data_IF_051386640509
#
_entry.id   IF_051386640509
#
_cell.length_a   1.000
_cell.length_b   1.000
_cell.length_c   1.000
_cell.angle_alpha   90.00
_cell.angle_beta   90.00
_cell.angle_gamma   90.00
#
_symmetry.space_group_name_H-M   'P 1'
#
loop_
_entity.id
_entity.type
_entity.pdbx_description
1 polymer ?
#
# COMPACT_ATOMS: atom_id res chain seq x y z
N UNK A 1 -21.62 -6.41 -8.26
CA UNK A 1 -23.36 -6.19 -8.15
C UNK A 1 -23.95 -7.68 -7.68
N UNK A 2 -23.72 -8.38 -7.72
CA UNK A 2 -24.61 -10.20 -8.06
C UNK A 2 -23.86 -10.95 -7.04
N UNK A 3 -22.55 -10.61 -6.28
CA UNK A 3 -22.38 -11.88 -5.36
C UNK A 3 -22.92 -10.91 -4.20
N UNK A 4 -23.58 -10.25 -3.62
CA UNK A 4 -24.39 -9.70 -2.52
C UNK A 4 -25.57 -10.65 -2.58
N UNK A 5 -26.20 -10.78 -4.05
CA UNK A 5 -27.69 -11.22 -4.08
C UNK A 5 -27.67 -12.98 -3.74
N UNK A 6 -26.60 -13.44 -4.07
CA UNK A 6 -26.66 -14.92 -3.95
C UNK A 6 -26.17 -15.06 -2.12
N UNK A 7 -25.29 -15.06 -1.53
CA UNK A 7 -25.34 -14.52 -0.37
C UNK A 7 -26.63 -14.67 0.67
N UNK A 8 -27.27 -13.63 -0.26
CA UNK A 8 -28.90 -13.42 0.97
C UNK A 8 -30.01 -14.47 0.55
N UNK A 9 -29.83 -15.16 -0.52
CA UNK A 9 -30.54 -15.93 -0.93
C UNK A 9 -30.03 -17.36 -0.44
N UNK A 10 -28.83 -17.57 -0.04
CA UNK A 10 -28.73 -19.35 0.77
C UNK A 10 -28.87 -18.50 2.50
N UNK A 11 -28.72 -17.99 3.00
CA UNK A 11 -29.00 -17.45 4.08
C UNK A 11 -30.61 -17.50 4.54
N UNK A 12 -31.36 -16.89 3.20
CA UNK A 12 -32.81 -16.97 3.65
C UNK A 12 -33.33 -18.78 3.16
N UNK A 13 -32.49 -19.48 2.11
CA UNK A 13 -33.18 -21.00 2.42
C UNK A 13 -32.72 -21.62 3.14
N UNK A 14 -31.75 -21.19 4.20
CA UNK A 14 -30.78 -22.20 5.10
C UNK A 14 -32.47 -21.73 6.62
N UNK A 15 -32.89 -20.17 6.78
CA UNK A 15 -33.67 -19.72 7.32
C UNK A 15 -34.83 -19.98 7.51
N UNK A 16 -35.57 -20.39 6.19
CA UNK A 16 -36.97 -20.92 5.72
C UNK A 16 -37.12 -23.00 6.16
N UNK A 17 -35.77 -23.58 5.80
CA UNK A 17 -35.62 -24.68 5.99
C UNK A 17 -35.61 -25.02 7.48
N UNK A 18 -35.10 -23.93 8.45
CA UNK A 18 -34.89 -24.11 9.50
C UNK A 18 -36.34 -24.17 10.02
N UNK A 19 -37.32 -23.03 9.76
CA UNK A 19 -38.42 -22.61 10.37
C UNK A 19 -39.30 -23.80 9.85
N UNK A 20 -39.25 -24.59 8.72
CA UNK A 20 -39.80 -25.84 8.46
C UNK A 20 -39.53 -26.97 9.46
N UNK A 21 -38.51 -27.36 9.74
CA UNK A 21 -38.44 -28.10 10.84
C UNK A 21 -38.43 -27.86 12.20
N UNK A 22 -38.49 -26.63 12.71
CA UNK A 22 -39.50 -26.50 13.99
C UNK A 22 -40.70 -26.53 13.84
N UNK A 23 -41.59 -26.66 12.73
CA UNK A 23 -42.78 -26.59 12.60
C UNK A 23 -43.51 -28.04 12.50
N UNK A 24 -42.76 -29.01 12.60
CA UNK A 24 -42.96 -30.49 12.48
C UNK A 24 -43.33 -31.36 13.30
N UNK A 25 -42.53 -31.31 15.06
CA UNK A 25 -42.62 -32.17 15.79
C UNK A 25 -43.03 -31.34 16.97
N UNK A 26 -44.40 -32.12 17.46
CA UNK A 26 -44.92 -31.45 18.50
C UNK A 26 -45.01 -32.64 19.59
N UNK A 27 -44.13 -33.76 19.85
CA UNK A 27 -44.13 -34.47 21.05
C UNK A 27 -42.81 -34.50 21.59
N UNK A 28 -41.79 -34.02 21.58
CA UNK A 28 -40.53 -33.78 22.31
C UNK A 28 -40.15 -32.74 22.67
N UNK A 29 -40.56 -32.07 24.05
CA UNK A 29 -40.33 -30.70 24.35
C UNK A 29 -38.46 -31.01 24.51
N UNK A 30 -38.10 -31.54 25.42
CA UNK A 30 -36.68 -31.46 25.45
C UNK A 30 -35.85 -31.44 24.03
N UNK A 31 -36.12 -32.29 23.55
CA UNK A 31 -35.52 -32.50 21.89
C UNK A 31 -35.58 -31.35 21.52
N UNK A 32 -36.88 -30.40 21.32
CA UNK A 32 -36.62 -29.07 20.73
C UNK A 32 -35.80 -28.12 21.35
N UNK A 33 -35.67 -27.78 22.53
CA UNK A 33 -35.43 -27.03 23.31
C UNK A 33 -33.53 -27.43 22.70
N UNK A 34 -33.27 -28.74 22.90
CA UNK A 34 -31.64 -28.64 22.39
C UNK A 34 -31.69 -28.64 20.34
N UNK A 35 -32.32 -28.76 20.04
CA UNK A 35 -32.28 -28.49 18.57
C UNK A 35 -32.48 -27.00 18.65
N UNK A 36 -32.93 -26.15 19.41
CA UNK A 36 -32.97 -24.58 18.92
C UNK A 36 -31.93 -24.23 19.30
N UNK A 37 -31.08 -24.50 20.83
CA UNK A 37 -29.96 -24.14 21.57
C UNK A 37 -28.75 -24.30 20.33
N UNK A 38 -28.70 -25.64 19.64
CA UNK A 38 -27.96 -25.94 18.96
C UNK A 38 -27.94 -25.00 17.30
N UNK A 39 -28.63 -25.14 16.65
CA UNK A 39 -29.30 -23.64 15.97
C UNK A 39 -28.98 -22.22 16.41
N UNK A 40 -29.39 -22.35 17.27
CA UNK A 40 -28.51 -20.57 17.84
C UNK A 40 -26.83 -20.69 17.94
N UNK A 41 -26.51 -21.55 18.38
CA UNK A 41 -25.26 -21.58 18.34
C UNK A 41 -24.45 -21.61 16.61
N UNK A 42 -25.07 -22.85 15.49
CA UNK A 42 -24.41 -22.26 14.49
C UNK A 42 -25.02 -21.09 14.08
N UNK A 43 -26.09 -20.32 13.84
CA UNK A 43 -26.15 -18.97 14.02
C UNK A 43 -25.35 -17.99 14.10
N UNK A 44 -24.97 -18.54 15.98
CA UNK A 44 -23.84 -17.42 16.48
C UNK A 44 -22.82 -17.35 15.71
N UNK A 45 -22.44 -18.70 15.04
CA UNK A 45 -20.93 -19.20 14.86
C UNK A 45 -21.04 -18.60 13.00
N UNK A 46 -21.91 -18.39 12.35
CA UNK A 46 -22.22 -18.19 10.89
C UNK A 46 -21.94 -16.69 10.97
N UNK A 47 -22.87 -16.27 11.88
CA UNK A 47 -22.36 -14.57 12.24
C UNK A 47 -21.08 -14.14 12.72
N UNK A 48 -20.86 -14.83 13.46
CA UNK A 48 -19.24 -14.42 13.46
C UNK A 48 -18.21 -15.15 12.64
N UNK A 49 -18.51 -15.35 11.77
CA UNK A 49 -17.43 -15.58 10.36
C UNK A 49 -17.95 -14.83 9.62
N UNK A 50 -19.65 -13.97 9.57
CA UNK A 50 -19.52 -12.85 8.41
C UNK A 50 -19.01 -11.73 8.91
N UNK A 51 -19.01 -11.52 10.45
CA UNK A 51 -18.56 -10.45 11.05
C UNK A 51 -16.98 -10.47 11.03
N UNK A 52 -16.14 -11.42 10.90
CA UNK A 52 -15.00 -11.77 10.65
C UNK A 52 -14.21 -11.53 9.01
N UNK A 53 -15.64 -12.32 8.23
CA UNK A 53 -15.41 -11.83 7.19
C UNK A 53 -15.30 -10.08 6.46
N UNK A 54 -14.20 -10.01 6.23
CA UNK A 54 -13.82 -8.70 5.71
C UNK A 54 -13.37 -8.62 3.97
N UNK A 55 -14.43 -8.58 3.08
CA UNK A 55 -14.08 -8.98 1.48
C UNK A 55 -12.86 -8.10 1.16
N UNK A 56 -13.29 -6.80 1.95
CA UNK A 56 -12.03 -5.66 1.55
C UNK A 56 -10.37 -6.10 1.92
N UNK A 57 -10.61 -6.94 3.41
CA UNK A 57 -8.92 -7.72 3.23
C UNK A 57 -8.66 -9.29 2.16
N UNK A 58 -9.31 -9.36 1.25
CA UNK A 58 -8.91 -10.30 0.21
C UNK A 58 -7.99 -9.73 -0.64
N UNK A 59 -6.85 -10.51 -0.85
CA UNK A 59 -5.29 -10.45 -1.96
C UNK A 59 -5.64 -9.49 -3.11
N UNK A 60 -6.50 -10.18 -3.86
CA UNK A 60 -7.40 -9.79 -5.15
C UNK A 60 -7.63 -8.65 -5.13
N UNK A 61 -8.60 -8.60 -4.14
CA UNK A 61 -8.89 -7.13 -3.88
C UNK A 61 -8.29 -6.13 -3.69
N UNK A 62 -6.97 -6.38 -2.70
CA UNK A 62 -5.82 -5.07 -2.54
C UNK A 62 -4.69 -5.08 -3.59
N UNK A 63 -4.90 -6.18 -4.29
CA UNK A 63 -3.50 -6.11 -5.82
C UNK A 63 -4.15 -5.46 -6.81
N UNK A 64 -5.42 -5.35 -6.62
CA UNK A 64 -6.25 -4.82 -7.69
C UNK A 64 -6.37 -3.29 -7.65
N UNK A 65 -6.78 -3.17 -6.74
CA UNK A 65 -6.94 -1.51 -6.01
C UNK A 65 -5.45 -0.97 -5.58
N UNK A 66 -4.26 -1.74 -5.29
CA UNK A 66 -3.21 -0.95 -5.16
C UNK A 66 -2.65 -1.22 -6.63
N UNK A 67 -2.98 -1.99 -7.05
CA UNK A 67 -2.15 -1.75 -8.34
C UNK A 67 -2.52 -1.09 -9.86
N UNK A 68 -3.77 -0.66 -9.51
CA UNK A 68 -4.43 0.41 -10.08
C UNK A 68 -4.23 1.70 -9.91
N UNK A 69 -4.20 2.02 -8.57
CA UNK A 69 -3.51 3.06 -8.05
C UNK A 69 -2.10 3.41 -7.85
N UNK A 70 -1.18 2.50 -7.93
CA UNK A 70 0.27 2.78 -8.17
C UNK A 70 0.53 2.58 -9.58
N UNK A 71 -0.14 2.27 -10.89
CA UNK A 71 0.11 2.41 -12.02
C UNK A 71 -0.40 3.78 -12.33
N UNK A 72 -0.51 4.58 -11.48
CA UNK A 72 -0.63 6.47 -12.11
C UNK A 72 0.59 6.96 -12.05
N UNK A 73 1.58 6.09 -11.43
CA UNK A 73 2.59 6.68 -10.91
C UNK A 73 3.95 5.68 -11.46
N UNK A 74 3.69 4.54 -11.69
CA UNK A 74 4.53 3.69 -11.75
C UNK A 74 4.40 3.40 -12.84
N UNK A 75 5.28 3.52 -14.46
CA UNK A 75 6.12 4.51 -14.41
C UNK A 75 5.63 6.10 -14.64
N UNK A 76 6.88 6.60 -14.57
CA UNK A 76 6.45 8.31 -14.64
C UNK A 76 7.86 8.28 -15.06
N UNK A 77 8.37 8.72 -16.19
CA UNK A 77 10.01 9.26 -16.65
C UNK A 77 9.86 10.55 -16.52
N UNK A 78 9.38 11.71 -16.46
CA UNK A 78 9.98 13.15 -16.28
C UNK A 78 8.85 13.64 -14.70
N UNK A 79 9.19 14.48 -13.90
CA UNK A 79 8.38 14.84 -12.61
C UNK A 79 7.17 15.46 -13.22
N UNK A 80 7.42 16.11 -13.93
CA UNK A 80 6.20 17.03 -15.04
C UNK A 80 5.16 16.21 -14.98
N UNK A 81 5.15 15.18 -15.67
CA UNK A 81 4.12 14.16 -16.11
C UNK A 81 3.19 13.58 -15.27
N UNK A 82 3.84 13.87 -14.01
CA UNK A 82 2.94 13.78 -12.68
C UNK A 82 1.87 14.65 -12.80
N UNK A 83 1.79 15.53 -13.15
CA UNK A 83 0.35 16.86 -13.60
C UNK A 83 -0.62 16.48 -13.91
N UNK A 84 -0.14 14.99 -15.16
CA UNK A 84 -1.52 14.74 -15.83
C UNK A 84 -2.32 13.78 -14.86
N UNK A 85 -1.35 13.34 -13.80
CA UNK A 85 -2.40 12.79 -12.88
C UNK A 85 -2.50 13.23 -11.79
N UNK A 86 -2.36 14.60 -11.81
CA UNK A 86 -2.47 15.59 -9.93
C UNK A 86 -2.47 17.07 -10.62
N UNK A 87 -3.75 17.12 -11.23
CA UNK A 87 -3.61 18.88 -12.15
C UNK A 87 -3.32 19.69 -11.04
N UNK A 88 -4.14 19.39 -9.69
CA UNK A 88 -4.02 20.29 -8.37
C UNK A 88 -2.18 20.68 -7.78
N UNK A 89 -1.74 19.48 -8.11
CA UNK A 89 -0.30 19.07 -7.74
C UNK A 89 0.21 18.47 -6.80
N UNK A 90 1.43 17.80 -6.59
CA UNK A 90 1.78 16.79 -5.71
C UNK A 90 2.80 16.81 -5.03
N UNK A 91 3.07 15.94 -4.15
CA UNK A 91 4.35 15.68 -3.17
C UNK A 91 4.82 14.29 -3.67
N UNK A 92 6.23 14.83 -4.05
CA UNK A 92 7.00 13.47 -3.82
C UNK A 92 7.88 13.41 -2.35
N UNK A 93 7.93 12.30 -2.00
CA UNK A 93 8.94 12.29 -0.78
C UNK A 93 9.45 10.71 -0.84
N UNK A 94 10.78 10.38 -0.35
CA UNK A 94 11.58 9.61 -0.27
C UNK A 94 12.59 9.78 0.82
N UNK A 95 12.47 8.51 1.64
CA UNK A 95 13.60 8.44 2.56
C UNK A 95 14.20 7.57 2.30
N UNK A 96 15.32 7.29 2.93
CA UNK A 96 16.28 5.85 2.72
C UNK A 96 17.78 5.97 4.26
N UNK A 97 17.67 4.88 4.53
CA UNK A 97 19.13 4.76 5.63
C UNK A 97 20.00 4.89 5.14
N UNK A 98 21.34 5.50 5.76
CA UNK A 98 22.73 5.56 5.24
C UNK A 98 23.33 5.45 6.20
N UNK A 99 24.06 4.32 6.41
CA UNK A 99 24.56 4.27 7.92
C UNK A 99 23.68 4.39 8.99
N UNK A 100 23.92 5.56 9.97
CA UNK A 100 23.13 5.95 11.01
C UNK A 100 22.29 7.07 10.92
N UNK A 101 22.35 7.63 9.79
CA UNK A 101 21.59 9.17 8.59
C UNK A 101 20.78 8.59 8.50
N UNK A 102 19.41 9.28 8.10
CA UNK A 102 18.35 9.18 7.30
C UNK A 102 18.60 10.48 6.31
N UNK A 103 18.59 10.03 4.52
CA UNK A 103 18.83 11.04 3.91
C UNK A 103 17.32 10.84 3.21
N UNK A 104 16.51 12.00 3.33
CA UNK A 104 15.50 12.65 2.93
C UNK A 104 15.31 13.37 1.53
N UNK A 105 14.75 13.16 0.35
CA UNK A 105 14.44 13.82 -0.38
C UNK A 105 13.00 14.63 -0.80
N UNK A 106 12.21 15.64 -0.59
CA UNK A 106 11.36 16.14 -0.68
C UNK A 106 10.82 17.34 -1.76
N UNK A 107 10.25 16.35 -2.95
CA UNK A 107 9.62 17.69 -4.15
C UNK A 107 8.03 18.15 -3.85
N UNK A 108 7.91 19.24 -3.90
CA UNK A 108 6.40 20.21 -4.05
C UNK A 108 6.16 20.70 -5.80
N UNK A 109 5.38 19.70 -6.55
CA UNK A 109 4.96 20.62 -7.55
C UNK A 109 3.26 21.04 -7.26
N UNK A 110 3.67 22.40 -7.51
CA UNK A 110 2.27 23.40 -7.08
C UNK A 110 1.49 23.62 -8.51
N UNK A 111 1.79 23.52 -9.81
CA UNK A 111 1.35 24.06 -10.97
C UNK A 111 2.57 23.15 -11.88
N UNK A 112 1.32 23.32 -13.16
CA UNK A 112 1.89 22.82 -14.32
C UNK A 112 2.46 23.58 -15.19
N UNK A 113 4.17 23.44 -15.66
CA UNK A 113 4.84 24.07 -16.09
C UNK A 113 5.54 25.10 -14.90
N UNK A 114 5.32 25.46 -13.96
CA UNK A 114 6.19 25.88 -12.71
C UNK A 114 7.42 24.87 -12.49
N UNK A 115 8.76 25.23 -11.67
CA UNK A 115 9.50 24.14 -11.40
C UNK A 115 8.81 23.53 -10.10
N UNK A 116 9.35 22.22 -9.76
CA UNK A 116 9.22 21.24 -9.12
C UNK A 116 9.95 21.85 -8.03
N UNK A 117 10.35 21.95 -6.64
CA UNK A 117 11.07 22.84 -5.70
C UNK A 117 10.75 21.68 -4.37
N UNK A 118 11.85 21.87 -3.82
CA UNK A 118 11.77 21.32 -2.37
C UNK A 118 13.61 21.04 -1.30
N UNK A 119 13.36 20.05 -1.17
CA UNK A 119 15.06 20.11 -0.35
C UNK A 119 15.47 18.48 0.13
N UNK A 120 16.92 17.98 -0.45
CA UNK A 120 17.32 17.27 0.01
C UNK A 120 17.89 17.09 1.64
N UNK A 121 17.64 16.65 2.26
CA UNK A 121 18.45 16.55 4.07
C UNK A 121 18.89 15.27 3.96
N UNK A 122 20.35 15.23 4.66
CA UNK A 122 20.37 14.37 5.99
C UNK A 122 20.20 14.84 7.34
N UNK A 123 19.65 13.59 7.79
CA UNK A 123 19.81 14.03 9.41
C UNK A 123 19.89 12.82 10.33
N UNK A 124 20.86 13.40 11.37
CA UNK A 124 21.22 12.40 12.28
C UNK A 124 20.07 11.07 13.22
N UNK A 125 20.10 10.24 13.30
CA UNK A 125 18.97 9.58 13.66
C UNK A 125 18.56 9.55 14.97
N UNK A 126 19.85 9.42 15.80
CA UNK A 126 19.65 9.74 17.31
C UNK A 126 18.66 10.76 18.22
N UNK A 127 19.80 11.99 17.31
CA UNK A 127 19.43 13.18 17.84
C UNK A 127 18.30 13.91 17.02
N UNK A 128 18.16 13.45 15.51
CA UNK A 128 16.90 13.68 14.73
C UNK A 128 17.16 15.42 14.34
N UNK A 129 18.18 15.81 14.38
CA UNK A 129 19.21 17.24 13.74
C UNK A 129 19.61 16.54 12.37
N UNK A 130 19.33 17.91 11.40
CA UNK A 130 19.35 17.93 10.28
C UNK A 130 20.92 18.42 9.85
N UNK A 131 21.58 17.58 9.33
CA UNK A 131 23.24 17.66 9.60
C UNK A 131 23.03 18.68 8.07
N UNK A 132 22.76 17.83 7.30
CA UNK A 132 22.97 19.10 5.73
C UNK A 132 21.38 18.90 5.28
N UNK A 133 21.36 20.76 4.79
CA UNK A 133 20.19 20.66 3.98
C UNK A 133 20.67 21.18 2.73
N UNK A 134 19.82 20.65 1.57
CA UNK A 134 20.24 21.04 0.27
C UNK A 134 18.70 21.17 -0.42
N UNK A 135 19.01 22.97 -1.41
CA UNK A 135 17.58 23.20 -1.71
C UNK A 135 17.52 22.50 -3.39
N UNK A 136 16.82 21.59 -3.38
CA UNK A 136 16.48 21.00 -4.84
C UNK A 136 15.22 21.49 -6.03
N UNK A 137 15.69 22.36 -7.15
CA UNK A 137 14.98 22.61 -8.26
C UNK A 137 14.62 21.54 -9.42
N UNK A 138 13.18 20.95 -9.76
CA UNK A 138 13.69 20.42 -11.12
C UNK A 138 12.47 21.23 -11.87
N UNK A 139 13.55 21.17 -13.30
CA UNK A 139 12.74 21.74 -14.10
C UNK A 139 12.91 21.18 -15.97
N UNK A 140 12.24 20.93 -16.71
CA UNK A 140 12.78 20.92 -18.09
C UNK A 140 13.26 19.24 -17.92
N UNK A 141 13.24 18.40 -17.20
CA UNK A 141 14.05 17.46 -17.01
C UNK A 141 14.97 17.45 -16.31
N UNK A 142 15.35 18.42 -15.63
CA UNK A 142 16.70 18.06 -15.01
C UNK A 142 16.53 18.83 -13.46
N UNK A 143 17.63 18.33 -12.80
CA UNK A 143 17.75 18.42 -11.42
C UNK A 143 18.63 19.78 -11.07
N UNK A 144 18.66 20.70 -10.28
CA UNK A 144 19.63 21.77 -9.72
C UNK A 144 19.22 21.63 -8.42
N UNK A 145 20.67 21.78 -7.87
CA UNK A 145 20.97 21.94 -6.46
C UNK A 145 21.52 22.77 -6.24
N UNK A 146 21.39 23.31 -4.95
CA UNK A 146 22.35 24.25 -4.09
C UNK A 146 23.53 23.79 -4.02
N UNK A 147 23.81 22.82 -3.32
CA UNK A 147 25.10 22.26 -3.60
C UNK A 147 25.14 20.88 -4.71
N UNK A 148 25.62 21.13 -5.42
CA UNK A 148 25.72 19.42 -6.05
C UNK A 148 26.72 18.95 -5.90
N UNK A 149 27.58 18.90 -5.28
CA UNK A 149 28.60 17.74 -4.74
C UNK A 149 27.96 17.05 -3.52
N UNK A 150 27.31 17.78 -3.24
CA UNK A 150 26.60 17.17 -1.82
C UNK A 150 26.04 16.67 -2.09
N UNK A 151 24.97 17.06 -3.01
CA UNK A 151 24.00 16.58 -3.50
C UNK A 151 23.91 14.92 -3.81
N UNK A 152 25.08 15.27 -5.00
CA UNK A 152 25.54 13.78 -5.43
C UNK A 152 26.01 12.87 -4.78
N UNK A 153 26.03 13.04 -3.37
CA UNK A 153 26.87 12.01 -2.56
C UNK A 153 25.54 12.20 -1.84
N UNK A 154 25.02 12.38 -1.51
CA UNK A 154 23.48 11.78 -0.63
C UNK A 154 22.86 11.15 -1.64
N UNK A 155 22.15 11.25 -2.90
CA UNK A 155 21.74 11.14 -3.75
C UNK A 155 22.13 10.68 -4.60
N UNK A 156 22.86 9.46 -5.01
CA UNK A 156 23.61 9.25 -6.39
C UNK A 156 22.54 8.93 -7.17
N UNK A 157 21.07 8.22 -6.96
CA UNK A 157 20.62 7.73 -8.25
C UNK A 157 20.18 9.16 -8.88
N UNK A 158 19.51 10.49 -8.16
CA UNK A 158 19.45 10.79 -8.79
C UNK A 158 17.95 11.15 -9.59
N UNK A 159 17.48 10.30 -9.26
CA UNK A 159 15.70 9.41 -9.88
C UNK A 159 14.60 8.80 -8.92
N UNK A 160 13.95 8.95 -8.53
CA UNK A 160 12.70 8.09 -8.00
C UNK A 160 12.55 7.08 -8.64
N UNK A 161 12.14 6.15 -7.46
CA UNK A 161 12.36 4.92 -7.89
C UNK A 161 10.93 4.72 -8.83
N UNK A 162 10.05 5.25 -9.07
CA UNK A 162 8.85 5.13 -9.99
C UNK A 162 9.70 5.87 -11.42
N UNK A 163 10.04 6.20 -11.72
CA UNK A 163 11.28 7.19 -12.60
C UNK A 163 11.65 5.33 -13.15
N UNK A 164 12.02 4.41 -12.25
CA UNK A 164 12.89 3.25 -12.76
C UNK A 164 12.39 2.13 -12.90
N UNK A 165 11.17 1.60 -12.59
CA UNK A 165 10.06 0.35 -12.50
C UNK A 165 8.66 0.71 -13.00
N UNK A 166 8.15 -0.92 -13.31
CA UNK A 166 6.67 -0.43 -13.73
C UNK A 166 6.03 -1.06 -12.23
N UNK A 167 4.75 -0.32 -11.95
CA UNK A 167 4.35 -1.20 -11.09
C UNK A 167 3.01 -1.36 -11.46
N UNK A 168 1.84 -2.55 -11.47
CA UNK A 168 0.50 -3.00 -11.19
C UNK A 168 0.48 -3.80 -10.99
N UNK A 169 -0.96 -4.40 -11.18
CA UNK A 169 -2.20 -5.03 -10.50
C UNK A 169 -1.53 -6.47 -10.81
N UNK A 170 -0.79 -6.45 -12.31
CA UNK A 170 -0.40 -7.96 -12.83
C UNK A 170 0.98 -8.44 -12.01
N UNK A 171 1.45 -7.20 -12.04
CA UNK A 171 3.08 -7.59 -10.90
C UNK A 171 2.89 -8.11 -10.28
N UNK A 172 1.87 -7.32 -9.38
CA UNK A 172 1.88 -7.27 -7.87
C UNK A 172 1.46 -9.04 -7.94
N UNK A 173 0.32 -9.28 -8.56
CA UNK A 173 -0.49 -11.02 -8.72
C UNK A 173 0.80 -12.17 -8.82
N UNK A 174 1.96 -11.68 -9.45
CA UNK A 174 3.23 -12.98 -9.55
C UNK A 174 3.76 -12.81 -8.48
N UNK A 175 3.79 -12.10 -7.53
CA UNK A 175 4.33 -11.81 -6.12
C UNK A 175 4.16 -12.84 -5.20
N UNK A 176 5.35 -13.64 -4.73
CA UNK A 176 4.80 -13.87 -3.35
C UNK A 176 5.02 -13.56 -2.16
N UNK A 177 3.20 -13.06 -1.73
CA UNK A 177 2.88 -12.53 -0.84
C UNK A 177 2.97 -13.11 0.73
N UNK A 178 3.95 -12.18 1.60
CA UNK A 178 3.58 -12.83 2.97
C UNK A 178 3.14 -12.03 3.80
N UNK A 179 2.45 -11.50 3.61
CA UNK A 179 0.89 -10.64 4.54
C UNK A 179 0.15 -9.13 3.77
N UNK A 180 -0.74 -9.66 4.58
CA UNK A 180 -1.87 -8.24 4.29
C UNK A 180 -2.42 -7.97 5.31
N UNK A 181 -2.77 -6.59 5.36
CA UNK A 181 -3.37 -6.02 6.43
C UNK A 181 -4.40 -4.87 5.84
N UNK A 182 -5.91 -4.64 6.16
CA UNK A 182 -6.65 -3.86 5.71
C UNK A 182 -7.36 -3.74 7.09
N UNK A 183 -7.55 -1.82 7.11
CA UNK A 183 -8.45 -1.64 8.63
C UNK A 183 -9.59 -1.23 8.30
N UNK A 184 -10.74 -1.76 8.80
CA UNK A 184 -11.60 -0.97 8.51
C UNK A 184 -12.09 0.39 9.01
N UNK A 185 -11.38 0.76 9.95
CA UNK A 185 -11.62 1.76 10.69
C UNK A 185 -11.06 3.42 10.41
N UNK A 186 -10.46 3.02 9.62
CA UNK A 186 -9.38 4.42 8.56
C UNK A 186 -8.82 3.88 7.38
N UNK A 187 -9.71 2.53 6.49
CA UNK A 187 -9.52 2.08 5.42
C UNK A 187 -8.27 2.42 4.97
N UNK A 188 -6.80 1.86 5.72
CA UNK A 188 -5.56 2.13 5.61
C UNK A 188 -5.66 0.87 5.35
N UNK A 189 -4.24 0.16 4.29
CA UNK A 189 -4.52 -1.25 3.66
C UNK A 189 -2.94 -1.50 3.74
N UNK A 190 -2.24 -2.66 3.87
CA UNK A 190 -0.92 -3.03 3.29
C UNK A 190 -0.35 -4.42 2.84
N UNK A 191 0.35 -4.62 1.87
CA UNK A 191 0.66 -5.60 0.94
C UNK A 191 2.13 -6.09 0.96
N UNK A 192 2.28 -6.95 1.86
CA UNK A 192 4.08 -7.24 2.13
C UNK A 192 4.67 -8.38 1.31
N UNK A 193 5.70 -8.63 0.31
CA UNK A 193 5.78 -9.51 -0.39
C UNK A 193 7.85 -9.77 0.20
N UNK A 194 7.90 -10.67 0.13
CA UNK A 194 8.98 -11.60 0.12
C UNK A 194 9.55 -12.24 -1.68
N UNK A 195 10.59 -10.80 -1.65
CA UNK A 195 11.03 -10.83 -3.48
C UNK A 195 12.31 -10.64 -3.36
N UNK A 196 12.69 -10.85 -5.09
CA UNK A 196 14.20 -10.99 -5.17
C UNK A 196 13.99 -10.03 -6.27
N UNK A 197 13.65 -9.08 -6.59
CA UNK A 197 13.90 -8.29 -7.81
C UNK A 197 15.11 -7.44 -8.31
N UNK A 198 15.91 -7.72 -9.51
CA UNK A 198 17.21 -7.07 -9.37
C UNK A 198 16.98 -5.43 -9.86
N UNK A 199 16.02 -4.99 -10.86
CA UNK A 199 15.50 -3.49 -10.90
C UNK A 199 15.61 -3.04 -10.01
N UNK A 200 14.98 -3.08 -8.41
CA UNK A 200 14.78 -2.56 -7.19
C UNK A 200 16.34 -2.41 -6.91
N UNK A 201 16.92 -4.12 -6.17
CA UNK A 201 18.02 -4.24 -6.23
C UNK A 201 19.23 -3.49 -6.70
N UNK A 202 19.03 -3.26 -7.91
CA UNK A 202 20.18 -2.67 -8.69
C UNK A 202 19.85 -0.46 -8.08
N UNK A 203 19.08 -0.46 -8.33
CA UNK A 203 18.30 0.86 -8.13
C UNK A 203 18.86 1.18 -6.44
N UNK A 204 18.71 -0.11 -5.54
CA UNK A 204 19.27 0.64 -4.30
C UNK A 204 20.30 0.54 -4.04
N UNK A 205 21.32 -0.23 -5.11
CA UNK A 205 22.97 -0.33 -5.08
C UNK A 205 22.96 -1.69 -4.13
N UNK A 206 21.89 -2.64 -4.02
CA UNK A 206 22.27 -4.18 -3.27
C UNK A 206 22.52 -5.08 -4.59
N UNK A 207 23.24 -5.97 -4.07
CA UNK A 207 23.71 -6.98 -4.63
C UNK A 207 22.08 -7.93 -5.55
N UNK A 208 22.09 -8.14 -7.28
CA UNK A 208 20.94 -8.62 -7.78
C UNK A 208 20.37 -10.12 -7.24
N UNK A 209 20.92 -10.69 -6.44
CA UNK A 209 20.09 -12.04 -5.77
C UNK A 209 19.83 -11.05 -4.03
N UNK A 210 19.54 -10.23 -4.13
CA UNK A 210 19.41 -9.93 -2.36
C UNK A 210 17.96 -10.26 -2.45
N UNK A 211 17.24 -10.94 -1.10
CA UNK A 211 15.70 -11.10 -0.81
C UNK A 211 15.60 -9.64 0.14
N UNK A 212 14.70 -9.05 -0.37
CA UNK A 212 13.81 -8.05 0.16
C UNK A 212 12.72 -8.06 0.36
N UNK A 213 12.01 -7.29 1.44
CA UNK A 213 10.50 -7.51 1.81
C UNK A 213 10.47 -5.99 1.01
N UNK A 214 8.92 -6.24 -0.02
CA UNK A 214 8.52 -4.96 -0.74
C UNK A 214 7.40 -4.69 -0.23
N UNK A 215 6.92 -3.82 0.03
CA UNK A 215 5.47 -3.26 1.13
C UNK A 215 5.33 -2.07 0.63
N UNK A 216 3.50 -2.26 0.27
CA UNK A 216 2.32 -1.22 -0.58
C UNK A 216 2.04 -1.09 0.45
N UNK A 217 1.96 0.28 0.48
CA UNK A 217 0.68 0.50 1.66
C UNK A 217 0.06 2.25 1.02
N UNK A 218 -1.47 2.34 1.69
CA UNK A 218 -2.39 3.39 1.22
C UNK A 218 -3.32 3.28 1.95
N UNK A 219 -4.03 4.34 2.04
CA UNK A 219 -5.30 5.03 2.50
C UNK A 219 -6.64 5.22 2.02
N UNK A 220 -8.07 4.78 1.91
CA UNK A 220 -9.02 5.11 1.77
C UNK A 220 -10.04 6.19 2.64
N UNK A 221 -8.95 6.62 3.61
CA UNK A 221 -9.33 8.07 4.75
C UNK A 221 -9.67 9.06 3.79
N UNK A 222 -8.61 9.63 3.23
CA UNK A 222 -8.33 10.53 2.19
C UNK A 222 -8.96 10.36 0.91
N UNK A 223 -9.53 11.62 0.26
CA UNK A 223 -10.09 11.64 -1.07
C UNK A 223 -8.87 11.55 -1.93
N UNK A 224 -7.56 12.13 -1.45
CA UNK A 224 -6.49 12.62 -2.05
C UNK A 224 -5.72 11.08 -2.41
N UNK A 225 -5.03 11.39 -3.46
CA UNK A 225 -4.09 9.92 -3.67
C UNK A 225 -3.30 10.28 -2.24
N UNK A 226 -2.46 8.64 -1.74
CA UNK A 226 -1.92 8.50 -0.96
C UNK A 226 -1.06 7.27 -0.99
N UNK A 227 -0.05 6.88 -1.58
CA UNK A 227 0.19 5.66 -1.94
C UNK A 227 1.98 5.76 -1.24
N UNK A 228 2.65 4.40 -1.05
CA UNK A 228 3.86 4.24 -0.70
C UNK A 228 4.48 2.96 -1.13
N UNK A 229 5.70 2.73 -1.59
CA UNK A 229 6.43 1.79 -1.50
C UNK A 229 7.64 1.93 -0.19
N UNK A 230 7.87 0.65 0.44
CA UNK A 230 8.77 0.38 1.27
C UNK A 230 8.99 -0.57 1.08
N UNK A 231 10.87 -0.94 1.12
CA UNK A 231 11.79 -2.11 0.90
C UNK A 231 12.32 -2.08 2.14
N UNK A 232 12.42 -2.96 2.81
CA UNK A 232 13.24 -3.30 3.93
C UNK A 232 14.17 -4.57 3.60
N UNK A 233 14.99 -4.98 4.54
CA UNK A 233 15.80 -6.04 5.01
C UNK A 233 15.87 -6.42 6.08
N UNK A 234 16.50 -8.25 5.83
CA UNK A 234 16.81 -8.76 7.37
C UNK A 234 18.11 -7.60 8.16
N UNK A 235 18.48 -7.03 7.49
CA UNK A 235 20.06 -6.22 7.95
C UNK A 235 19.27 -4.90 8.63
N UNK A 236 18.18 -4.88 8.73
CA UNK A 236 17.65 -3.13 9.18
C UNK A 236 17.70 -2.22 8.09
N UNK A 237 18.13 -2.01 7.08
CA UNK A 237 17.87 -1.36 5.56
C UNK A 237 16.55 -1.16 5.55
N UNK A 238 16.13 0.42 5.33
CA UNK A 238 14.81 0.53 5.27
C UNK A 238 14.70 1.53 3.89
N UNK A 239 14.05 1.67 3.21
CA UNK A 239 13.51 2.92 2.09
C UNK A 239 11.85 2.95 1.82
N UNK A 240 11.77 4.24 1.55
CA UNK A 240 10.65 4.00 1.59
C UNK A 240 10.14 5.50 0.53
N UNK A 241 9.04 5.19 -0.70
CA UNK A 241 8.91 5.78 -1.79
C UNK A 241 7.17 6.17 -1.37
N UNK A 242 6.96 7.78 -1.05
CA UNK A 242 5.33 7.99 -1.51
C UNK A 242 5.18 9.23 -2.22
N UNK A 243 4.10 9.22 -3.08
CA UNK A 243 3.72 10.09 -3.92
C UNK A 243 2.44 10.64 -3.54
N UNK A 244 2.09 12.00 -2.78
CA UNK A 244 0.65 12.06 -2.27
C UNK A 244 0.02 13.81 -3.06
N UNK A 245 -1.20 13.54 -2.98
CA UNK A 245 -2.16 14.82 -3.27
C UNK A 245 -2.37 15.72 -2.53
#
# INVERSE_FOLDING_TARGET
MDIYFYEYGMISLLMNSFLKLIKKDRRDKMMKVRKILFAGLIASFIMFLLLKYNPRNNRAYLENRIGTEVSRVYPTQNLEDLFEQFPNGFIVYQVRQVNENNVKIKLTGTEKGAPIKGELIETERESGENTKVIYVEYYNGKYTYSDEKTANELWPQQSFLFQKITLNKDFLSTLKLKDKYYSSMNGSFELNYDVNLPEINEYLSFPASKSIELSFGGSNSNRNYYYSVVVEDEDGYYFRETVYE
#
